data_IF_639170848723
#
_entry.id   IF_639170848723
#
_cell.length_a   1.000
_cell.length_b   1.000
_cell.length_c   1.000
_cell.angle_alpha   90.00
_cell.angle_beta   90.00
_cell.angle_gamma   90.00
#
_symmetry.space_group_name_H-M   'P 1'
#
loop_
_entity.id
_entity.type
_entity.pdbx_description
1 polymer ?
#
# COMPACT_ATOMS: atom_id res chain seq x y z
N UNK A 1 -39.66 10.73 -45.30
CA UNK A 1 -39.82 11.43 -43.97
C UNK A 1 -38.46 11.05 -43.64
N UNK A 2 -37.82 12.63 -43.91
CA UNK A 2 -36.84 13.22 -43.81
C UNK A 2 -36.47 12.78 -41.97
N UNK A 3 -35.62 12.45 -41.52
CA UNK A 3 -35.03 13.08 -40.39
C UNK A 3 -33.99 13.80 -40.08
N UNK A 4 -34.37 14.69 -39.30
CA UNK A 4 -33.22 16.28 -38.95
C UNK A 4 -32.07 15.45 -38.20
N UNK A 5 -30.92 16.70 -38.63
CA UNK A 5 -29.69 16.20 -37.78
C UNK A 5 -29.46 16.97 -37.05
N UNK A 6 -28.50 16.31 -36.39
CA UNK A 6 -28.49 16.77 -34.75
C UNK A 6 -26.77 17.19 -35.21
N UNK A 7 -26.77 18.54 -34.71
CA UNK A 7 -25.58 19.58 -34.55
C UNK A 7 -24.48 18.98 -33.38
N UNK A 8 -23.48 18.79 -33.85
CA UNK A 8 -22.48 18.70 -32.44
C UNK A 8 -21.79 19.99 -32.08
N UNK A 9 -21.82 20.67 -30.95
CA UNK A 9 -21.47 21.69 -30.58
C UNK A 9 -20.00 21.25 -30.14
N UNK A 10 -18.64 21.59 -30.66
CA UNK A 10 -17.52 21.71 -29.94
C UNK A 10 -17.24 22.74 -29.30
N UNK A 11 -16.91 22.10 -27.88
CA UNK A 11 -16.69 22.93 -27.03
C UNK A 11 -14.87 23.20 -27.04
N UNK A 12 -14.58 24.03 -27.16
CA UNK A 12 -13.18 24.39 -26.90
C UNK A 12 -12.80 24.84 -25.63
N UNK A 13 -11.84 24.01 -25.22
CA UNK A 13 -11.28 24.13 -23.85
C UNK A 13 -9.73 24.48 -24.20
N UNK A 14 -9.47 26.14 -23.30
CA UNK A 14 -8.11 26.96 -23.62
C UNK A 14 -7.20 26.17 -22.18
N UNK A 15 -6.16 26.20 -23.28
CA UNK A 15 -5.09 25.83 -21.97
C UNK A 15 -4.49 27.28 -21.52
N UNK A 16 -4.21 26.99 -20.66
CA UNK A 16 -3.34 28.00 -19.56
C UNK A 16 -2.22 27.56 -19.26
N UNK A 17 -1.28 27.91 -20.22
CA UNK A 17 0.26 27.83 -19.42
C UNK A 17 0.59 28.73 -18.61
N UNK A 18 1.31 27.95 -17.35
CA UNK A 18 1.53 28.49 -16.12
C UNK A 18 2.99 28.27 -16.50
N UNK A 19 4.22 29.23 -16.73
CA UNK A 19 5.49 29.17 -16.47
C UNK A 19 6.11 29.25 -15.19
N UNK A 20 6.58 28.03 -14.52
CA UNK A 20 7.44 28.55 -13.33
C UNK A 20 8.75 28.61 -13.70
N UNK A 21 9.51 29.78 -13.29
CA UNK A 21 11.42 29.80 -13.84
C UNK A 21 11.74 29.15 -12.67
N UNK A 22 12.90 28.38 -12.61
CA UNK A 22 13.84 28.15 -11.58
C UNK A 22 15.16 28.75 -11.12
N UNK A 23 15.26 29.72 -10.04
CA UNK A 23 16.09 29.83 -9.52
C UNK A 23 17.56 28.60 -9.10
N UNK A 24 18.35 29.01 -9.63
CA UNK A 24 19.72 27.76 -9.56
C UNK A 24 20.46 28.96 -8.43
N UNK A 25 20.45 28.81 -7.12
CA UNK A 25 21.48 29.45 -6.68
C UNK A 25 22.96 28.19 -6.36
N UNK A 26 24.03 28.75 -6.55
CA UNK A 26 25.41 28.15 -6.96
C UNK A 26 26.06 28.96 -5.72
N UNK A 27 26.73 28.17 -4.59
CA UNK A 27 27.15 28.88 -3.33
C UNK A 27 28.88 27.96 -3.46
N UNK A 28 29.57 28.82 -4.19
CA UNK A 28 30.92 28.41 -4.06
C UNK A 28 31.35 28.13 -3.00
N UNK A 29 32.62 27.80 -2.77
CA UNK A 29 33.66 26.80 -2.26
C UNK A 29 35.00 27.87 -1.60
N UNK A 30 34.91 28.63 -0.74
CA UNK A 30 36.37 28.96 -0.49
C UNK A 30 37.49 28.60 0.53
N UNK A 31 38.34 28.12 0.15
CA UNK A 31 39.77 27.70 0.58
C UNK A 31 40.39 28.61 1.49
N UNK A 32 40.99 27.78 2.89
CA UNK A 32 42.09 28.81 3.10
C UNK A 32 43.06 27.73 4.08
N UNK A 33 44.26 27.30 2.97
CA UNK A 33 45.51 27.49 4.13
C UNK A 33 45.87 27.53 5.34
N UNK A 34 46.94 26.86 6.38
CA UNK A 34 47.86 27.13 6.86
C UNK A 34 47.51 26.90 8.06
N UNK A 35 48.83 26.09 9.07
CA UNK A 35 49.72 26.57 10.10
C UNK A 35 49.59 25.40 11.44
N UNK A 36 50.51 24.74 11.31
CA UNK A 36 50.62 22.94 12.10
C UNK A 36 51.14 23.83 13.57
N UNK A 37 50.98 22.72 14.11
CA UNK A 37 51.66 22.46 15.62
C UNK A 37 51.48 21.20 16.30
N UNK A 38 52.11 20.23 16.28
CA UNK A 38 52.34 19.04 17.14
C UNK A 38 51.74 19.68 18.24
N UNK A 39 50.83 18.37 19.24
CA UNK A 39 51.04 18.15 20.60
C UNK A 39 50.01 16.49 20.71
N UNK A 40 51.08 15.41 20.93
CA UNK A 40 50.66 14.46 22.10
C UNK A 40 49.51 13.70 21.62
N UNK A 41 50.12 12.26 21.91
CA UNK A 41 49.41 11.13 21.82
C UNK A 41 48.58 11.34 23.09
N UNK A 42 47.16 10.99 23.16
CA UNK A 42 46.65 10.19 24.54
C UNK A 42 46.33 9.18 23.72
N UNK A 43 46.52 8.27 23.89
CA UNK A 43 45.89 6.78 23.65
C UNK A 43 44.62 6.85 24.21
N UNK A 44 43.48 7.18 24.07
CA UNK A 44 42.06 6.59 24.61
C UNK A 44 41.47 5.58 23.94
N UNK A 45 41.36 4.46 23.81
CA UNK A 45 40.66 3.26 23.84
C UNK A 45 39.14 3.69 24.27
N UNK A 46 38.92 4.38 23.32
CA UNK A 46 37.26 4.12 23.49
C UNK A 46 36.99 3.19 22.91
N UNK A 47 36.13 2.58 23.03
CA UNK A 47 35.52 0.87 22.64
C UNK A 47 34.37 1.60 22.11
N UNK A 48 34.47 1.55 20.29
CA UNK A 48 33.60 2.22 19.68
C UNK A 48 32.89 0.77 19.72
N UNK A 49 31.69 1.10 20.36
CA UNK A 49 30.60 0.74 20.07
C UNK A 49 29.90 0.34 18.56
N UNK A 50 30.21 -0.50 17.94
CA UNK A 50 29.66 -1.03 16.46
C UNK A 50 28.44 -0.82 16.54
N UNK A 51 27.96 0.79 16.08
CA UNK A 51 26.03 1.14 15.96
C UNK A 51 26.16 -0.10 14.44
N UNK A 52 25.60 -1.68 14.86
CA UNK A 52 25.51 -2.23 13.44
C UNK A 52 24.18 -0.99 12.79
N UNK A 53 24.55 -0.53 12.16
CA UNK A 53 23.99 -0.45 10.79
C UNK A 53 23.12 -1.00 10.52
N UNK A 54 21.42 -0.51 11.12
CA UNK A 54 20.51 -1.62 10.62
C UNK A 54 21.00 -1.93 9.02
N UNK A 55 20.35 -2.98 8.51
CA UNK A 55 20.29 -3.22 6.81
C UNK A 55 18.96 -2.83 6.13
N UNK A 56 18.27 -2.57 7.35
CA UNK A 56 17.23 -2.02 6.73
C UNK A 56 17.22 -0.35 7.11
N UNK A 57 16.63 0.33 5.88
CA UNK A 57 16.16 1.68 5.73
C UNK A 57 14.61 2.14 5.10
N UNK A 58 14.33 3.20 5.57
CA UNK A 58 12.69 3.59 6.09
C UNK A 58 12.93 4.81 5.50
N UNK A 59 12.07 5.23 4.76
CA UNK A 59 11.59 6.20 3.69
C UNK A 59 9.93 6.36 3.93
N UNK A 60 9.64 7.70 3.94
CA UNK A 60 8.62 8.23 4.43
C UNK A 60 8.61 8.38 6.38
N UNK A 61 7.18 8.83 6.48
CA UNK A 61 6.92 9.15 7.49
C UNK A 61 4.92 8.65 8.07
N UNK A 62 4.78 8.33 9.26
CA UNK A 62 3.65 7.49 9.53
C UNK A 62 3.57 7.64 10.94
N UNK A 63 2.40 7.53 11.58
CA UNK A 63 2.12 7.29 12.77
C UNK A 63 2.45 6.06 13.38
N UNK A 64 2.92 5.19 14.68
CA UNK A 64 2.51 4.37 15.00
C UNK A 64 1.11 4.20 15.54
N UNK A 65 0.89 2.69 15.37
CA UNK A 65 -0.35 2.47 16.05
C UNK A 65 -0.79 2.69 17.45
N UNK A 66 -2.01 3.12 18.33
CA UNK A 66 -2.06 3.45 19.41
C UNK A 66 -1.21 1.97 20.47
N UNK A 67 -0.70 2.83 21.59
CA UNK A 67 -0.11 2.10 22.04
C UNK A 67 -1.08 1.19 23.37
N UNK A 68 -2.51 1.43 23.11
CA UNK A 68 -3.47 0.69 24.03
C UNK A 68 -4.10 -0.46 23.03
N UNK A 69 -3.83 -0.40 21.86
CA UNK A 69 -3.99 -1.85 21.14
C UNK A 69 -3.60 -3.60 21.46
N UNK A 70 -4.02 -3.98 22.50
CA UNK A 70 -3.93 -5.43 22.30
C UNK A 70 -3.86 -6.13 21.22
N UNK A 71 -4.38 -6.00 20.40
CA UNK A 71 -4.38 -6.98 19.56
C UNK A 71 -4.62 -6.20 18.11
N UNK A 72 -4.27 -6.41 16.78
CA UNK A 72 -4.38 -6.11 15.45
C UNK A 72 -4.74 -7.20 14.47
N UNK A 73 -5.11 -6.64 13.38
CA UNK A 73 -5.33 -7.12 12.57
C UNK A 73 -4.06 -7.30 11.44
N UNK A 74 -3.73 -8.22 10.86
CA UNK A 74 -2.66 -7.96 9.76
C UNK A 74 -2.72 -8.52 8.65
N UNK A 75 -2.45 -7.83 7.31
CA UNK A 75 -3.14 -8.40 6.07
C UNK A 75 -1.09 -8.18 5.31
N UNK A 76 -1.08 -9.23 4.73
CA UNK A 76 0.17 -9.44 3.59
C UNK A 76 -0.40 -9.83 2.40
N UNK A 77 -0.71 -9.21 1.92
CA UNK A 77 -0.89 -10.26 0.13
C UNK A 77 -0.08 -10.92 -0.51
N UNK A 78 -0.17 -11.94 -1.25
CA UNK A 78 1.09 -12.16 -1.77
C UNK A 78 2.09 -11.51 -2.76
N UNK A 79 3.12 -11.73 -2.66
CA UNK A 79 4.26 -10.89 -3.55
C UNK A 79 4.21 -11.71 -4.97
N UNK A 80 4.07 -12.60 -5.55
CA UNK A 80 3.85 -13.33 -6.75
C UNK A 80 2.35 -13.58 -7.25
N UNK A 81 2.25 -12.74 -8.66
CA UNK A 81 1.07 -12.67 -9.25
C UNK A 81 1.34 -13.98 -10.74
N UNK A 82 0.49 -14.11 -11.20
CA UNK A 82 0.55 -14.88 -12.51
C UNK A 82 0.58 -13.43 -13.83
N UNK A 83 1.07 -13.80 -14.48
CA UNK A 83 1.37 -12.57 -15.65
C UNK A 83 -0.22 -12.10 -16.21
N UNK A 84 -1.27 -12.49 -15.77
CA UNK A 84 -2.89 -12.44 -16.34
C UNK A 84 -3.44 -11.76 -14.67
N UNK A 85 -2.53 -11.47 -14.00
CA UNK A 85 -3.14 -10.73 -12.75
C UNK A 85 -3.70 -11.55 -12.00
N UNK A 86 -3.81 -13.14 -12.31
CA UNK A 86 -3.85 -13.91 -10.83
C UNK A 86 -3.37 -14.15 -9.81
N UNK A 87 -3.83 -14.43 -9.22
CA UNK A 87 -2.85 -15.34 -7.79
C UNK A 87 -2.42 -16.64 -8.62
N UNK A 88 -1.09 -16.88 -8.02
CA UNK A 88 -0.53 -18.45 -8.06
C UNK A 88 -1.46 -19.19 -7.48
N UNK A 89 -1.83 -20.48 -7.84
CA UNK A 89 -2.09 -21.53 -7.60
C UNK A 89 -1.81 -22.08 -6.18
N UNK A 90 -2.54 -21.78 -4.53
CA UNK A 90 -2.07 -22.18 -3.49
C UNK A 90 -1.51 -20.79 -2.73
N UNK A 91 -1.53 -19.86 -3.66
CA UNK A 91 -1.24 -18.08 -2.82
C UNK A 91 -2.35 -17.93 -1.91
N UNK A 92 -2.64 -17.86 -0.98
CA UNK A 92 -3.41 -17.23 0.12
C UNK A 92 -2.79 -15.40 0.06
N UNK A 93 -4.14 -14.63 0.32
CA UNK A 93 -3.94 -13.24 1.06
C UNK A 93 -3.60 -13.64 2.35
N UNK A 94 -2.48 -13.85 3.30
CA UNK A 94 -2.38 -13.91 4.44
C UNK A 94 -3.28 -13.15 5.28
N UNK A 95 -4.36 -12.75 5.98
CA UNK A 95 -4.57 -12.17 7.17
C UNK A 95 -4.77 -12.77 8.35
N UNK A 96 -4.59 -12.37 8.86
CA UNK A 96 -4.38 -12.61 10.51
C UNK A 96 -5.02 -12.04 11.75
N UNK A 97 -6.25 -12.04 12.23
CA UNK A 97 -7.22 -11.23 12.82
C UNK A 97 -6.58 -11.60 14.15
N UNK A 98 -6.66 -10.57 14.95
CA UNK A 98 -6.71 -10.24 16.57
C UNK A 98 -5.60 -11.09 16.97
N UNK A 99 -4.48 -10.54 16.23
CA UNK A 99 -3.38 -10.97 16.84
C UNK A 99 -2.91 -9.99 17.79
N UNK A 100 -1.61 -10.71 18.66
CA UNK A 100 -0.62 -9.87 19.70
C UNK A 100 -0.28 -8.75 19.20
N UNK A 101 -0.25 -7.19 19.40
CA UNK A 101 0.42 -6.22 19.22
C UNK A 101 1.52 -5.98 19.15
N UNK A 102 1.72 -6.45 20.46
CA UNK A 102 3.19 -7.33 20.89
C UNK A 102 4.09 -7.61 20.04
N UNK A 103 3.90 -8.68 18.98
CA UNK A 103 4.91 -9.29 18.04
C UNK A 103 4.82 -8.47 16.76
N UNK A 104 4.32 -7.14 16.93
CA UNK A 104 5.22 -6.42 15.70
C UNK A 104 5.77 -5.88 16.05
N UNK A 105 7.32 -5.57 15.45
CA UNK A 105 8.13 -4.80 15.31
C UNK A 105 8.65 -3.83 14.09
N UNK A 106 9.09 -2.56 14.52
CA UNK A 106 9.18 -1.60 13.82
C UNK A 106 10.43 -0.91 13.40
N UNK A 107 11.09 -0.82 12.86
CA UNK A 107 12.45 0.47 13.22
C UNK A 107 12.14 1.90 12.65
N UNK A 108 10.76 2.30 12.70
CA UNK A 108 10.43 3.83 13.46
C UNK A 108 9.20 4.15 13.37
N UNK A 109 8.42 4.99 13.70
CA UNK A 109 6.64 4.86 13.82
C UNK A 109 6.09 4.48 12.93
N UNK A 110 4.86 3.08 13.06
CA UNK A 110 4.42 2.48 11.75
C UNK A 110 5.27 1.85 10.48
N UNK A 111 6.51 1.92 10.62
CA UNK A 111 7.30 1.51 9.84
C UNK A 111 7.74 0.08 10.35
N UNK A 112 6.99 -1.16 9.95
CA UNK A 112 7.09 -2.81 10.86
C UNK A 112 8.02 -3.43 9.51
N UNK A 113 8.59 -3.99 10.58
CA UNK A 113 9.52 -4.81 9.69
C UNK A 113 9.33 -6.28 10.17
N UNK A 114 8.78 -6.79 11.23
CA UNK A 114 7.55 -8.00 11.14
C UNK A 114 6.59 -7.92 11.65
N UNK A 115 5.90 -8.86 11.39
CA UNK A 115 4.16 -9.04 11.18
C UNK A 115 3.96 -10.69 11.73
N UNK A 116 3.08 -10.77 12.16
CA UNK A 116 2.46 -11.66 12.44
C UNK A 116 1.67 -12.63 11.36
N UNK A 117 1.50 -14.07 11.06
CA UNK A 117 1.02 -14.29 10.36
C UNK A 117 0.02 -15.56 10.71
N UNK A 118 -1.10 -15.40 11.92
CA UNK A 118 -0.92 -16.59 12.60
C UNK A 118 -0.10 -17.13 13.14
N UNK A 119 0.40 -18.91 13.20
CA UNK A 119 1.13 -19.33 13.47
C UNK A 119 2.43 -18.78 12.96
N UNK A 120 2.47 -18.17 11.92
CA UNK A 120 4.48 -17.37 11.54
C UNK A 120 4.57 -16.23 11.87
N UNK A 121 5.63 -15.92 11.58
CA UNK A 121 6.02 -14.27 11.39
C UNK A 121 6.60 -14.46 9.76
N UNK A 122 5.90 -13.07 9.35
CA UNK A 122 6.80 -12.53 7.82
C UNK A 122 7.92 -11.59 8.46
N UNK A 123 8.82 -10.97 8.46
CA UNK A 123 10.06 -10.49 8.74
C UNK A 123 10.53 -10.20 7.37
N UNK A 124 11.07 -8.25 7.38
CA UNK A 124 11.77 -7.68 5.98
C UNK A 124 13.60 -8.37 6.87
N UNK A 125 14.27 -8.75 6.29
CA UNK A 125 15.83 -9.43 6.59
C UNK A 125 16.63 -8.47 5.75
N UNK A 126 16.83 -7.69 5.01
CA UNK A 126 17.29 -6.58 4.48
C UNK A 126 16.80 -5.80 3.61
N UNK A 127 16.86 -4.72 3.22
CA UNK A 127 15.88 -3.84 2.11
C UNK A 127 15.57 -2.58 2.76
N UNK A 128 14.34 -1.96 2.06
CA UNK A 128 13.52 -0.94 2.25
C UNK A 128 12.22 -0.64 2.70
N UNK A 129 11.99 0.05 3.78
CA UNK A 129 10.60 -0.22 3.95
C UNK A 129 9.78 1.58 3.68
N UNK A 130 8.86 1.37 2.63
CA UNK A 130 8.35 2.94 1.42
C UNK A 130 6.64 3.14 1.66
N UNK A 131 6.52 3.77 1.43
CA UNK A 131 5.16 3.75 0.81
C UNK A 131 4.42 3.71 2.33
N UNK A 132 4.88 4.44 3.17
CA UNK A 132 4.26 4.66 4.65
C UNK A 132 3.46 4.98 4.60
N UNK A 133 2.11 4.46 5.25
CA UNK A 133 1.11 5.97 5.69
C UNK A 133 0.34 5.44 6.89
N UNK A 134 -0.10 6.07 8.23
CA UNK A 134 -0.78 5.59 8.93
C UNK A 134 -1.30 6.81 10.23
N UNK A 135 -2.38 6.71 10.74
CA UNK A 135 -2.58 7.58 11.55
C UNK A 135 -3.18 7.62 13.12
N UNK A 136 -2.35 6.54 13.43
CA UNK A 136 -2.61 5.76 14.89
C UNK A 136 -3.69 4.34 14.90
N UNK A 137 -4.41 4.55 13.91
CA UNK A 137 -5.48 3.62 13.66
C UNK A 137 -5.03 2.19 13.46
N UNK A 138 -4.62 2.71 11.97
CA UNK A 138 -3.72 1.60 11.27
C UNK A 138 -2.72 2.04 10.44
N UNK A 139 -1.41 1.34 10.13
CA UNK A 139 -0.34 1.54 9.11
C UNK A 139 -0.41 0.82 7.81
N UNK A 140 0.31 1.71 6.82
CA UNK A 140 0.44 0.53 5.20
C UNK A 140 2.04 1.09 5.30
N UNK A 141 2.14 -0.11 4.11
CA UNK A 141 3.36 0.41 3.88
C UNK A 141 4.05 -0.73 2.89
N UNK A 142 4.92 -0.43 2.47
CA UNK A 142 5.74 -1.81 1.30
C UNK A 142 7.29 -1.70 1.87
N UNK A 143 7.53 -3.16 1.48
CA UNK A 143 9.01 -3.82 1.45
C UNK A 143 9.53 -3.84 0.25
N UNK A 144 10.95 -3.18 0.41
CA UNK A 144 11.39 -3.07 -1.17
C UNK A 144 13.04 -3.26 -1.26
N UNK A 145 13.63 -3.59 -2.41
CA UNK A 145 14.84 -3.13 -2.27
C UNK A 145 15.61 -4.41 -1.38
N UNK A 146 15.24 -5.32 -1.26
CA UNK A 146 15.59 -6.48 0.15
C UNK A 146 15.29 -8.02 -0.06
N UNK A 147 15.17 -8.22 0.93
CA UNK A 147 14.52 -10.04 1.04
C UNK A 147 13.81 -9.87 2.47
N UNK A 148 12.89 -10.78 2.26
CA UNK A 148 12.15 -11.26 3.66
C UNK A 148 12.29 -12.22 4.04
N UNK A 149 12.03 -12.99 5.56
CA UNK A 149 12.15 -14.32 6.33
C UNK A 149 11.37 -15.70 5.08
N UNK A 150 10.45 -15.43 4.25
CA UNK A 150 9.89 -16.25 3.56
C UNK A 150 11.15 -16.51 2.54
N UNK A 151 11.57 -16.04 2.11
CA UNK A 151 12.69 -15.96 0.78
C UNK A 151 12.64 -15.44 -0.33
N UNK A 152 11.48 -14.49 -0.05
CA UNK A 152 11.39 -13.79 -1.30
C UNK A 152 12.16 -12.30 -1.48
N UNK A 153 12.18 -12.05 -2.58
CA UNK A 153 13.28 -11.06 -2.85
C UNK A 153 13.13 -10.20 -3.83
N UNK A 154 13.14 -8.67 -3.63
CA UNK A 154 12.26 -7.57 -4.20
C UNK A 154 13.47 -6.90 -5.19
N UNK A 155 13.41 -6.01 -6.14
CA UNK A 155 14.03 -5.10 -6.55
C UNK A 155 13.35 -3.33 -6.12
N UNK A 156 13.51 -2.57 -6.66
CA UNK A 156 13.02 -1.27 -6.33
C UNK A 156 11.79 -1.36 -6.81
N UNK A 157 11.12 -1.98 -7.79
CA UNK A 157 9.83 -1.77 -8.77
C UNK A 157 8.60 -3.04 -7.90
N UNK A 158 9.59 -3.50 -7.30
CA UNK A 158 8.92 -4.72 -6.56
C UNK A 158 8.37 -4.55 -4.97
N UNK A 159 7.37 -5.57 -4.39
CA UNK A 159 7.76 -5.71 -2.77
C UNK A 159 6.54 -6.41 -2.57
N UNK A 160 6.76 -6.20 -1.01
CA UNK A 160 5.95 -6.73 -0.07
C UNK A 160 4.97 -5.59 0.43
N UNK A 161 3.68 -5.47 0.37
CA UNK A 161 2.56 -4.94 0.63
C UNK A 161 2.06 -5.40 1.61
N UNK A 162 1.98 -4.20 2.90
CA UNK A 162 1.45 -4.80 4.40
C UNK A 162 0.29 -3.87 5.04
N UNK A 163 -0.56 -4.14 6.01
CA UNK A 163 -1.52 -3.41 6.42
C UNK A 163 -1.22 -4.06 7.73
N UNK A 164 -1.80 -3.07 8.56
CA UNK A 164 -1.76 -3.60 10.14
C UNK A 164 -3.01 -2.03 10.82
N UNK A 165 -4.04 -3.04 11.41
CA UNK A 165 -4.92 -1.97 12.34
C UNK A 165 -5.62 -2.34 13.20
N UNK A 166 -6.33 -1.37 13.66
CA UNK A 166 -6.91 -1.99 15.15
C UNK A 166 -8.85 -3.35 14.47
N UNK A 167 -8.51 -4.07 15.34
CA UNK A 167 -9.19 -5.09 14.76
C UNK A 167 -10.60 -4.20 15.09
N UNK A 168 -11.85 -4.91 14.32
CA UNK A 168 -13.29 -4.02 14.13
C UNK A 168 -14.48 -4.94 13.09
N UNK A 169 -15.51 -5.39 14.07
CA UNK A 169 -16.79 -5.87 13.47
C UNK A 169 -17.77 -4.98 13.23
N UNK A 170 -17.97 -5.02 11.77
CA UNK A 170 -18.86 -4.18 11.09
C UNK A 170 -20.09 -5.25 10.68
N UNK A 171 -21.39 -4.58 11.38
CA UNK A 171 -22.72 -5.02 11.10
C UNK A 171 -23.20 -4.43 10.12
N UNK A 172 -24.03 -5.01 9.25
CA UNK A 172 -24.50 -4.30 8.24
C UNK A 172 -26.04 -4.31 7.99
N UNK A 173 -27.31 -3.87 8.12
CA UNK A 173 -28.26 -4.47 7.51
C UNK A 173 -28.43 -4.14 5.66
N UNK A 174 -29.92 -4.77 5.51
CA UNK A 174 -29.96 -4.45 3.90
C UNK A 174 -30.30 -3.41 3.54
N UNK A 175 -31.05 -2.14 4.76
CA UNK A 175 -30.39 -0.56 4.49
C UNK A 175 -29.51 -0.27 4.31
N UNK A 176 -28.41 -0.58 4.86
CA UNK A 176 -27.30 0.28 5.25
C UNK A 176 -26.64 -0.09 4.29
N UNK A 177 -25.44 1.54 4.26
CA UNK A 177 -25.04 1.22 2.84
C UNK A 177 -23.61 2.20 3.94
N UNK A 178 -22.35 1.82 3.18
CA UNK A 178 -20.65 2.39 3.68
C UNK A 178 -20.19 3.09 2.64
N UNK A 179 -19.95 4.31 2.06
CA UNK A 179 -19.37 4.66 1.44
C UNK A 179 -18.37 5.02 1.87
N UNK A 180 -17.10 4.82 1.37
CA UNK A 180 -15.47 4.73 1.29
C UNK A 180 -14.46 5.20 0.15
N UNK A 181 -14.04 6.32 0.64
CA UNK A 181 -12.89 7.12 -0.26
C UNK A 181 -11.42 6.55 0.61
N UNK A 182 -10.65 6.84 -0.67
CA UNK A 182 -9.01 6.90 -0.51
C UNK A 182 -8.62 7.77 0.85
N UNK A 183 -7.93 7.23 1.44
CA UNK A 183 -7.26 7.89 2.52
C UNK A 183 -5.42 7.78 2.40
N UNK A 184 -5.10 6.84 1.99
CA UNK A 184 -3.70 6.08 1.99
C UNK A 184 -3.43 5.04 0.95
N UNK A 185 -2.24 5.27 0.22
CA UNK A 185 -1.74 3.61 -0.55
C UNK A 185 -0.94 3.79 -0.70
N UNK A 186 -0.03 2.39 -1.12
CA UNK A 186 0.74 2.49 -1.80
C UNK A 186 0.90 2.13 -3.02
N UNK A 187 1.93 2.74 -3.60
CA UNK A 187 2.03 2.62 -4.96
C UNK A 187 2.21 2.08 -5.64
N UNK A 188 1.22 1.29 -6.38
CA UNK A 188 1.16 0.55 -7.80
C UNK A 188 2.60 -0.43 -7.97
N UNK A 189 2.70 -1.37 -8.26
CA UNK A 189 3.87 -1.95 -8.58
C UNK A 189 4.04 -3.22 -9.30
N UNK A 190 4.72 -3.06 -10.49
CA UNK A 190 4.68 -4.39 -11.57
C UNK A 190 5.06 -5.63 -10.77
N UNK A 191 4.32 -6.77 -11.33
CA UNK A 191 4.34 -8.27 -10.93
C UNK A 191 6.24 -8.48 -10.91
N UNK A 192 6.40 -8.25 -12.53
CA UNK A 192 8.19 -8.70 -12.82
C UNK A 192 8.98 -7.87 -12.12
N UNK A 193 8.53 -6.45 -12.47
CA UNK A 193 9.87 -5.54 -11.31
C UNK A 193 10.08 -4.19 -12.61
N UNK A 194 10.23 -4.88 -13.86
CA UNK A 194 10.60 -3.92 -14.57
C UNK A 194 9.95 -2.46 -14.73
N UNK A 195 8.90 -2.36 -14.11
CA UNK A 195 8.10 -0.92 -14.57
C UNK A 195 8.16 -0.25 -13.16
N UNK A 196 8.73 0.96 -12.87
CA UNK A 196 9.16 1.57 -12.09
C UNK A 196 7.61 2.08 -10.93
N UNK A 197 7.45 2.26 -10.36
CA UNK A 197 6.18 2.22 -8.94
C UNK A 197 5.24 3.48 -9.64
N UNK A 198 3.81 3.35 -9.82
CA UNK A 198 3.41 4.62 -10.37
C UNK A 198 2.42 5.08 -9.31
N UNK A 199 1.08 5.42 -9.09
CA UNK A 199 0.29 6.29 -8.61
C UNK A 199 -1.17 5.54 -8.48
N UNK A 200 -1.62 5.02 -7.44
CA UNK A 200 -2.94 5.00 -7.62
C UNK A 200 -3.56 6.38 -7.01
N UNK A 201 -4.48 7.07 -7.66
CA UNK A 201 -4.94 8.48 -8.17
C UNK A 201 -6.59 7.90 -7.24
N UNK A 202 -7.12 7.60 -7.38
CA UNK A 202 -8.57 7.34 -6.44
C UNK A 202 -8.51 5.50 -6.39
N UNK A 203 -9.43 5.45 -5.39
CA UNK A 203 -10.07 4.58 -4.84
C UNK A 203 -11.31 4.57 -4.21
N UNK A 204 -12.47 4.37 -4.43
CA UNK A 204 -13.55 4.64 -4.21
C UNK A 204 -14.48 2.91 -3.76
N UNK A 205 -15.18 2.88 -2.78
CA UNK A 205 -15.71 1.60 -2.58
C UNK A 205 -17.25 2.11 -1.94
N UNK A 206 -18.15 1.35 -2.20
CA UNK A 206 -20.19 1.28 -1.92
C UNK A 206 -19.98 -0.10 -1.13
N UNK A 207 -20.01 -0.45 0.10
CA UNK A 207 -20.25 -1.56 0.71
C UNK A 207 -21.57 -1.87 1.24
N UNK A 208 -22.31 -2.68 0.95
CA UNK A 208 -23.37 -3.34 1.11
C UNK A 208 -23.67 -4.72 1.38
N UNK A 209 -24.54 -4.78 2.54
CA UNK A 209 -25.23 -6.78 2.80
C UNK A 209 -25.43 -6.88 1.16
N UNK A 210 -24.98 -8.21 1.45
CA UNK A 210 -25.85 -9.24 0.05
C UNK A 210 -25.51 -10.67 0.75
N UNK A 211 -26.91 -11.28 0.09
CA UNK A 211 -26.90 -13.17 0.35
C UNK A 211 -26.00 -13.59 -0.83
N UNK A 212 -25.28 -14.87 -0.58
CA UNK A 212 -25.25 -15.94 -1.24
C UNK A 212 -26.26 -16.89 -2.22
N UNK A 213 -26.35 -17.63 -2.55
CA UNK A 213 -27.20 -18.84 -3.28
C UNK A 213 -27.65 -19.34 -2.26
N UNK A 214 -27.45 -19.42 -0.80
CA UNK A 214 -27.49 -20.39 0.41
C UNK A 214 -27.85 -19.26 1.19
N UNK A 215 -28.07 -18.36 0.59
CA UNK A 215 -29.10 -17.14 1.79
C UNK A 215 -27.96 -16.76 3.12
N UNK A 216 -26.92 -16.70 2.92
CA UNK A 216 -26.08 -16.50 4.00
C UNK A 216 -25.56 -15.22 3.12
N UNK A 217 -25.66 -13.80 4.78
CA UNK A 217 -25.37 -12.70 4.27
C UNK A 217 -23.66 -12.53 4.52
N UNK A 218 -22.87 -11.44 3.85
CA UNK A 218 -22.26 -10.91 3.66
C UNK A 218 -21.75 -9.35 3.49
N UNK A 219 -20.67 -8.90 3.34
CA UNK A 219 -20.60 -7.32 2.98
C UNK A 219 -19.82 -7.54 2.15
N UNK A 220 -20.32 -6.73 0.66
CA UNK A 220 -19.44 -6.74 -0.30
C UNK A 220 -19.26 -5.33 -0.81
N UNK A 221 -18.36 -5.26 -1.06
CA UNK A 221 -17.87 -3.79 -1.36
C UNK A 221 -17.50 -3.95 -3.19
N UNK A 222 -18.29 -3.13 -3.85
CA UNK A 222 -18.37 -2.47 -5.08
C UNK A 222 -17.17 -1.39 -5.05
N UNK A 223 -16.21 -1.90 -5.93
CA UNK A 223 -14.99 -1.15 -5.82
C UNK A 223 -14.70 -0.23 -7.13
N UNK A 224 -14.14 1.13 -7.36
CA UNK A 224 -13.40 1.48 -8.30
C UNK A 224 -12.49 2.12 -7.98
N UNK A 225 -11.28 1.91 -8.96
CA UNK A 225 -9.65 2.28 -8.61
C UNK A 225 -9.61 2.97 -9.91
N UNK A 226 -8.70 4.11 -9.68
CA UNK A 226 -7.84 4.55 -11.06
C UNK A 226 -6.32 5.05 -10.93
N UNK A 227 -5.52 4.31 -11.49
CA UNK A 227 -4.25 4.37 -11.19
C UNK A 227 -3.54 4.52 -12.50
N UNK A 228 -2.51 4.84 -12.16
CA UNK A 228 -1.53 5.16 -12.85
C UNK A 228 0.34 4.58 -12.88
N UNK A 229 0.62 3.62 -13.98
CA UNK A 229 1.86 3.03 -13.86
C UNK A 229 2.54 3.23 -15.31
N UNK A 230 4.21 3.25 -15.43
CA UNK A 230 4.69 3.55 -16.82
C UNK A 230 3.67 4.18 -17.53
N UNK A 231 3.57 3.88 -18.84
CA UNK A 231 2.96 4.57 -20.01
C UNK A 231 1.35 4.24 -19.88
N UNK A 232 1.23 3.44 -18.75
CA UNK A 232 -0.46 3.22 -19.16
C UNK A 232 -1.56 4.26 -17.58
N UNK A 233 -1.51 5.37 -18.54
CA UNK A 233 -1.82 7.02 -17.53
C UNK A 233 -3.68 6.51 -17.55
N UNK A 234 -4.06 6.82 -16.40
CA UNK A 234 -5.33 7.50 -15.81
C UNK A 234 -6.32 5.69 -16.14
N UNK A 235 -6.05 4.60 -15.57
CA UNK A 235 -6.24 3.45 -16.33
C UNK A 235 -7.32 3.48 -15.14
N UNK A 236 -8.65 2.85 -15.19
CA UNK A 236 -9.90 2.80 -14.47
C UNK A 236 -10.02 0.85 -14.77
N UNK A 237 -10.41 0.88 -13.22
CA UNK A 237 -10.57 -0.94 -12.61
C UNK A 237 -11.81 -1.04 -11.86
N UNK A 238 -13.17 -1.57 -12.01
CA UNK A 238 -13.89 -1.90 -11.79
C UNK A 238 -14.07 -3.12 -11.12
N UNK A 239 -14.63 -3.52 -10.10
CA UNK A 239 -14.60 -5.08 -9.29
C UNK A 239 -15.75 -4.97 -8.15
N UNK A 240 -15.60 -6.41 -7.33
CA UNK A 240 -16.53 -6.99 -6.71
C UNK A 240 -15.18 -7.31 -5.87
N UNK A 241 -15.50 -7.34 -4.33
CA UNK A 241 -14.88 -8.05 -3.05
C UNK A 241 -16.22 -8.02 -1.86
N UNK A 242 -15.54 -9.69 -1.53
CA UNK A 242 -16.27 -9.98 -0.44
C UNK A 242 -15.31 -9.69 0.52
N UNK A 243 -15.94 -8.81 1.65
CA UNK A 243 -15.30 -8.44 2.63
C UNK A 243 -14.70 -9.71 3.80
N UNK A 244 -13.48 -9.72 3.76
CA UNK A 244 -13.14 -10.96 4.30
C UNK A 244 -12.84 -12.28 3.71
N UNK A 245 -13.00 -12.27 2.71
CA UNK A 245 -12.45 -12.86 1.47
C UNK A 245 -12.14 -12.75 0.38
N UNK A 246 -11.27 -13.60 -0.46
CA UNK A 246 -10.37 -13.92 -1.58
C UNK A 246 -11.14 -13.98 -2.70
N UNK A 247 -11.44 -12.84 -3.59
CA UNK A 247 -12.21 -12.95 -4.79
C UNK A 247 -11.41 -13.34 -5.95
N UNK A 248 -11.17 -14.43 -6.61
CA UNK A 248 -10.41 -13.90 -7.89
C UNK A 248 -11.01 -14.60 -8.95
N UNK A 249 -11.13 -13.27 -10.33
CA UNK A 249 -11.92 -13.27 -10.90
C UNK A 249 -10.81 -13.68 -12.61
N UNK A 250 -11.07 -14.60 -12.74
CA UNK A 250 -10.11 -15.51 -14.14
C UNK A 250 -10.45 -14.78 -15.27
N UNK A 251 -12.30 -13.94 -15.54
CA UNK A 251 -12.43 -13.52 -16.97
C UNK A 251 -12.19 -12.01 -16.64
N UNK A 252 -11.50 -11.35 -15.52
CA UNK A 252 -10.72 -9.98 -15.69
C UNK A 252 -9.66 -9.80 -14.87
N UNK A 253 -8.90 -10.84 -15.09
CA UNK A 253 -7.91 -10.90 -14.71
C UNK A 253 -7.40 -10.14 -13.14
N UNK A 254 -7.89 -9.91 -12.49
CA UNK A 254 -7.92 -9.55 -11.18
C UNK A 254 -8.18 -10.55 -10.13
N UNK A 255 -7.54 -9.71 -8.74
CA UNK A 255 -7.71 -10.73 -7.80
C UNK A 255 -7.68 -9.53 -6.80
N UNK A 256 -9.15 -9.58 -5.85
CA UNK A 256 -9.67 -8.33 -5.10
C UNK A 256 -9.63 -9.42 -3.55
N UNK A 257 -9.02 -8.91 -2.65
CA UNK A 257 -9.17 -9.02 -1.24
C UNK A 257 -9.51 -7.61 -0.66
N UNK A 258 -10.42 -7.56 0.91
CA UNK A 258 -10.76 -6.71 1.11
C UNK A 258 -11.02 -6.58 2.56
N UNK A 259 -10.78 -5.75 4.28
CA UNK A 259 -10.83 -6.36 5.32
C UNK A 259 -11.17 -5.08 5.35
N UNK A 260 -12.22 -5.23 6.70
CA UNK A 260 -12.33 -3.54 7.74
C UNK A 260 -11.30 -3.51 8.52
N UNK A 261 -10.40 -2.54 9.21
CA UNK A 261 -10.11 -2.35 10.29
C UNK A 261 -10.71 -1.19 11.26
N UNK A 262 -9.77 -0.60 11.91
CA UNK A 262 -10.21 0.59 13.13
C UNK A 262 -10.66 0.47 14.17
N UNK A 263 -10.93 1.81 14.84
CA UNK A 263 -11.24 1.65 16.55
C UNK A 263 -12.90 1.47 16.60
N UNK A 264 -13.43 2.08 15.18
CA UNK A 264 -15.01 2.50 15.09
C UNK A 264 -15.60 1.69 13.96
N UNK A 265 -16.18 0.89 14.30
CA UNK A 265 -17.45 -0.09 13.48
C UNK A 265 -18.49 0.89 12.73
N UNK A 266 -18.61 2.00 13.15
CA UNK A 266 -20.05 2.93 12.70
C UNK A 266 -19.04 3.61 11.56
N UNK A 267 -17.72 3.92 11.59
CA UNK A 267 -16.58 5.04 10.48
C UNK A 267 -15.57 4.08 10.44
N UNK A 268 -15.46 2.84 9.93
CA UNK A 268 -14.11 1.72 9.78
C UNK A 268 -13.40 1.89 8.53
N UNK A 269 -12.66 1.87 8.33
CA UNK A 269 -11.65 1.46 7.36
C UNK A 269 -11.44 0.52 6.73
N UNK A 270 -11.53 0.73 5.32
CA UNK A 270 -11.55 -0.57 4.66
C UNK A 270 -10.41 -0.99 3.60
N UNK A 271 -9.46 -1.53 4.22
CA UNK A 271 -8.34 -2.15 3.33
C UNK A 271 -8.59 -3.00 2.23
N UNK A 272 -7.72 -2.60 1.13
CA UNK A 272 -8.15 -3.14 -0.36
C UNK A 272 -6.67 -3.38 -0.87
N UNK A 273 -6.46 -4.92 -0.70
CA UNK A 273 -5.40 -5.40 -2.08
C UNK A 273 -6.21 -6.00 -3.34
N UNK A 274 -5.23 -5.58 -3.81
CA UNK A 274 -5.98 -5.44 -5.74
C UNK A 274 -4.44 -5.81 -6.19
N UNK A 275 -4.48 -6.77 -7.03
CA UNK A 275 -3.93 -7.12 -8.27
C UNK A 275 -4.94 -7.20 -9.76
N UNK A 276 -4.32 -6.26 -10.66
CA UNK A 276 -5.02 -6.43 -11.66
C UNK A 276 -4.07 -6.24 -13.19
N UNK A 277 -4.61 -6.43 -14.19
CA UNK A 277 -3.75 -6.57 -15.47
C UNK A 277 -4.13 -4.87 -15.90
N UNK A 278 -2.82 -3.82 -16.12
CA UNK A 278 -2.57 -3.00 -16.95
C UNK A 278 -2.40 -3.07 -18.37
N UNK A 279 -2.47 -2.58 -19.13
CA UNK A 279 -2.45 -2.77 -20.45
C UNK A 279 -0.64 -2.97 -21.45
N UNK A 280 0.05 -2.36 -20.83
CA UNK A 280 1.34 -1.92 -20.77
C UNK A 280 1.82 -3.08 -19.87
N UNK A 281 2.12 -2.35 -18.30
CA UNK A 281 3.08 -2.86 -17.35
C UNK A 281 2.66 -4.21 -16.94
N UNK A 282 1.87 -4.80 -17.58
CA UNK A 282 1.10 -6.47 -16.97
C UNK A 282 0.46 -6.59 -15.56
N UNK A 283 0.71 -7.61 -15.06
CA UNK A 283 0.61 -7.60 -13.67
C UNK A 283 0.59 -6.71 -12.59
N UNK A 284 0.25 -5.85 -12.09
CA UNK A 284 0.24 -4.79 -11.13
C UNK A 284 -0.39 -5.21 -9.61
N UNK A 285 -0.05 -4.71 -8.63
CA UNK A 285 -0.36 -5.03 -7.36
C UNK A 285 -0.11 -3.59 -6.97
N UNK A 286 -1.32 -3.51 -5.29
CA UNK A 286 -1.29 -2.46 -4.10
C UNK A 286 -1.81 -2.87 -2.95
N UNK A 287 -1.99 -1.72 -2.38
CA UNK A 287 -3.08 -1.52 -1.02
C UNK A 287 -3.86 -0.07 -1.13
N UNK A 288 -4.95 0.05 -0.87
CA UNK A 288 -5.16 0.87 -1.04
C UNK A 288 -6.35 1.01 0.61
N UNK A 289 -6.26 1.74 1.78
CA UNK A 289 -6.83 2.27 2.43
C UNK A 289 -7.84 3.36 2.20
N UNK A 290 -9.32 2.96 2.80
CA UNK A 290 -10.32 3.67 2.57
C UNK A 290 -10.91 3.98 3.64
N UNK A 291 -11.50 5.11 3.69
CA UNK A 291 -12.20 5.67 5.11
C UNK A 291 -13.88 5.22 4.82
N UNK A 292 -14.66 5.41 5.38
CA UNK A 292 -16.15 4.62 5.45
C UNK A 292 -16.58 5.53 6.01
N UNK A 293 -18.19 5.49 5.35
CA UNK A 293 -18.79 6.36 6.66
C UNK A 293 -20.55 6.23 6.01
#
# INVERSE_FOLDING_TARGET
MQHPGEKHRIVQVAAATLAVAAALGLSACGGGDDGGSNVASIDASAGGASSSSSSIRVEGESKALSSSLAEVNVLTPPVSWNADGSFPSGSLVLSARSVDASLLKSEAPGAYTVLPRGKDTLSLSTGTVTDLAGNGDFAIGRWTAGSDSAGHSYNANQGQTWAVGAPVTVSLTDQSQLNCSLVAATRPTSTDGNTVPGSLDVAIAVVKRQSDALGQFYANAALTLQYSIGTDKAQIFSGNSRVGAMLTSSGTRSSLYSSFMGPNAATPYLVVSYGVYAPTAGGINGLAMLSCK
#
